data_IF_399887286945
#
_entry.id   IF_399887286945
#
_cell.length_a   1.000
_cell.length_b   1.000
_cell.length_c   1.000
_cell.angle_alpha   90.00
_cell.angle_beta   90.00
_cell.angle_gamma   90.00
#
_symmetry.space_group_name_H-M   'P 1'
#
loop_
_entity.id
_entity.type
_entity.pdbx_description
1 polymer ?
#
# COMPACT_ATOMS: atom_id res chain seq x y z
N UNK A 1 30.73 -36.52 26.10
CA UNK A 1 31.14 -37.19 24.88
C UNK A 1 32.82 -37.45 25.23
N UNK A 2 33.27 -38.65 24.57
CA UNK A 2 35.04 -39.10 24.46
C UNK A 2 35.49 -38.50 23.57
N UNK A 3 36.83 -37.46 23.90
CA UNK A 3 37.15 -36.49 23.03
C UNK A 3 38.00 -37.41 21.85
N UNK A 4 37.84 -38.64 21.85
CA UNK A 4 38.33 -39.19 20.30
C UNK A 4 37.06 -38.94 19.04
N UNK A 5 35.64 -38.82 20.41
CA UNK A 5 34.42 -39.01 18.59
C UNK A 5 34.56 -37.36 18.10
N UNK A 6 35.20 -36.27 18.79
CA UNK A 6 35.12 -34.94 18.26
C UNK A 6 36.71 -34.98 16.84
N UNK A 7 37.16 -35.25 17.52
CA UNK A 7 38.87 -35.52 16.30
C UNK A 7 38.57 -35.87 15.20
N UNK A 8 37.60 -36.66 15.12
CA UNK A 8 37.16 -37.45 13.60
C UNK A 8 36.68 -36.34 13.01
N UNK A 9 35.22 -35.74 13.14
CA UNK A 9 34.36 -34.66 12.24
C UNK A 9 35.33 -33.66 11.80
N UNK A 10 36.16 -33.33 12.94
CA UNK A 10 37.03 -31.92 12.79
C UNK A 10 38.47 -32.42 12.14
N UNK A 11 39.17 -33.45 11.85
CA UNK A 11 39.80 -34.29 10.98
C UNK A 11 39.84 -34.33 9.67
N UNK A 12 38.31 -34.50 9.26
CA UNK A 12 37.59 -34.83 8.52
C UNK A 12 37.29 -33.08 7.49
N UNK A 13 37.06 -32.30 8.14
CA UNK A 13 36.52 -30.99 7.82
C UNK A 13 37.94 -29.72 7.62
N UNK A 14 38.92 -30.03 7.88
CA UNK A 14 40.52 -29.62 7.61
C UNK A 14 40.66 -30.15 6.38
N UNK A 15 40.65 -31.48 6.02
CA UNK A 15 40.98 -32.28 5.09
C UNK A 15 40.34 -31.74 3.80
N UNK A 16 38.95 -31.41 3.78
CA UNK A 16 38.10 -30.78 2.88
C UNK A 16 38.29 -29.63 2.61
N UNK A 17 39.05 -28.67 3.41
CA UNK A 17 39.33 -27.18 3.76
C UNK A 17 40.60 -26.95 2.33
N UNK A 18 41.07 -27.84 2.91
CA UNK A 18 42.69 -28.62 2.02
C UNK A 18 42.45 -28.83 0.72
N UNK A 19 41.73 -29.84 0.61
CA UNK A 19 41.29 -29.82 -0.66
C UNK A 19 41.11 -28.63 -1.81
N UNK A 20 39.65 -28.16 -0.94
CA UNK A 20 39.34 -26.17 -2.06
C UNK A 20 40.30 -25.85 -2.04
N UNK A 21 40.97 -25.34 -1.07
CA UNK A 21 42.23 -24.44 -1.43
C UNK A 21 43.27 -24.96 -2.35
N UNK A 22 43.41 -26.44 -2.24
CA UNK A 22 44.57 -27.00 -3.33
C UNK A 22 43.81 -27.08 -4.98
N UNK A 23 42.24 -27.37 -4.85
CA UNK A 23 41.63 -27.03 -6.05
C UNK A 23 42.03 -25.96 -6.76
N UNK A 24 41.99 -24.69 -6.16
CA UNK A 24 42.01 -23.74 -6.40
C UNK A 24 43.13 -22.90 -7.00
N UNK A 25 44.33 -23.45 -6.28
CA UNK A 25 45.52 -23.03 -5.89
C UNK A 25 45.97 -23.83 -7.90
N UNK A 26 45.81 -25.17 -7.93
CA UNK A 26 46.00 -25.61 -9.45
C UNK A 26 45.22 -25.31 -10.60
N UNK A 27 44.09 -24.66 -10.29
CA UNK A 27 43.36 -23.63 -11.37
C UNK A 27 43.86 -22.58 -11.84
N UNK A 28 44.89 -21.94 -11.36
CA UNK A 28 45.56 -21.21 -10.93
C UNK A 28 47.06 -21.00 -11.93
N UNK A 29 47.58 -22.32 -12.02
CA UNK A 29 49.01 -22.71 -12.16
C UNK A 29 48.93 -23.23 -13.70
N UNK A 30 47.74 -23.64 -13.63
CA UNK A 30 47.70 -24.12 -15.41
C UNK A 30 46.77 -23.70 -16.31
N UNK A 31 46.65 -22.25 -15.72
CA UNK A 31 46.73 -21.21 -16.66
C UNK A 31 47.85 -20.19 -16.76
N UNK A 32 49.08 -20.70 -17.20
CA UNK A 32 50.20 -20.23 -17.59
C UNK A 32 50.25 -19.33 -18.71
N UNK A 33 49.71 -17.95 -18.50
CA UNK A 33 49.47 -16.75 -19.19
C UNK A 33 50.07 -15.85 -18.47
N UNK A 34 51.20 -14.91 -19.16
CA UNK A 34 51.93 -13.71 -18.54
C UNK A 34 50.65 -12.64 -18.92
N UNK A 35 50.17 -11.94 -18.37
CA UNK A 35 49.29 -10.75 -17.93
C UNK A 35 49.57 -10.38 -16.53
N UNK A 36 49.93 -8.92 -16.50
CA UNK A 36 49.83 -8.55 -15.07
C UNK A 36 48.04 -8.36 -14.71
N UNK A 37 47.87 -8.16 -13.56
CA UNK A 37 46.59 -7.79 -13.62
C UNK A 37 46.37 -6.48 -14.92
N UNK A 38 44.64 -6.54 -15.53
CA UNK A 38 44.65 -5.35 -16.45
C UNK A 38 44.51 -4.11 -14.97
N UNK A 39 45.38 -3.50 -15.07
CA UNK A 39 45.62 -1.88 -14.27
C UNK A 39 44.21 -1.02 -15.08
N UNK A 40 43.03 -1.33 -14.63
CA UNK A 40 41.84 -0.52 -14.92
C UNK A 40 41.48 -0.22 -16.63
N UNK A 41 42.62 -0.96 -17.59
CA UNK A 41 42.01 -0.52 -18.95
C UNK A 41 40.48 -0.50 -19.51
N UNK A 42 40.01 0.23 -19.27
CA UNK A 42 38.36 0.75 -20.00
C UNK A 42 38.43 -0.59 -20.94
N UNK A 43 38.39 -2.00 -21.26
CA UNK A 43 37.66 -2.42 -22.26
C UNK A 43 36.11 -1.81 -22.46
N UNK A 44 36.25 -1.48 -23.53
CA UNK A 44 34.57 -0.92 -24.19
C UNK A 44 33.60 -2.52 -24.31
N UNK A 45 32.37 -2.38 -23.39
CA UNK A 45 31.82 -3.58 -23.53
C UNK A 45 32.11 -4.80 -22.80
N UNK A 46 32.94 -4.57 -21.51
CA UNK A 46 33.03 -5.36 -20.20
C UNK A 46 32.04 -5.60 -19.55
N UNK A 47 31.72 -3.84 -18.96
CA UNK A 47 30.46 -4.14 -17.95
C UNK A 47 29.27 -4.20 -18.51
N UNK A 48 28.68 -5.19 -18.54
CA UNK A 48 26.85 -5.66 -18.96
C UNK A 48 26.45 -3.76 -19.07
N UNK A 49 25.16 -3.75 -19.29
CA UNK A 49 25.32 -2.25 -19.65
C UNK A 49 24.38 -1.35 -18.57
N UNK A 50 23.99 -2.23 -17.79
CA UNK A 50 23.78 -1.88 -16.61
C UNK A 50 24.97 -1.89 -15.25
N UNK A 51 26.10 -1.91 -15.30
CA UNK A 51 27.06 -1.48 -14.85
C UNK A 51 28.10 -0.39 -15.06
N UNK A 52 27.12 -0.02 -16.68
CA UNK A 52 27.97 1.59 -17.00
C UNK A 52 28.00 2.72 -15.96
N UNK A 53 28.45 3.40 -15.43
CA UNK A 53 28.44 4.54 -14.47
C UNK A 53 27.53 5.56 -15.27
N UNK A 54 27.50 5.95 -16.40
CA UNK A 54 26.12 6.45 -16.69
C UNK A 54 24.56 6.40 -16.82
N UNK A 55 24.44 5.12 -16.43
CA UNK A 55 23.26 4.27 -15.95
C UNK A 55 23.63 3.88 -14.59
N UNK A 56 24.39 4.00 -13.72
CA UNK A 56 24.12 3.80 -12.30
C UNK A 56 23.47 4.55 -11.31
N UNK A 57 23.36 6.02 -12.15
CA UNK A 57 22.75 7.25 -11.79
C UNK A 57 20.64 7.38 -12.54
N UNK A 58 20.17 6.18 -12.68
CA UNK A 58 18.95 6.49 -13.15
C UNK A 58 18.45 8.28 -12.67
N UNK A 59 17.30 8.43 -13.57
CA UNK A 59 17.02 9.56 -13.68
C UNK A 59 15.87 9.24 -12.21
N UNK A 60 15.95 10.33 -11.18
CA UNK A 60 14.62 10.17 -10.14
C UNK A 60 13.73 10.81 -10.12
N UNK A 61 12.37 10.36 -10.05
CA UNK A 61 11.18 11.38 -10.21
C UNK A 61 11.61 12.61 -8.78
N UNK A 62 10.98 13.69 -9.15
CA UNK A 62 11.18 15.07 -8.69
C UNK A 62 10.17 14.99 -7.71
N UNK A 63 10.87 14.55 -6.41
CA UNK A 63 9.83 14.73 -5.08
C UNK A 63 9.71 16.16 -4.77
N UNK A 64 9.81 17.23 -5.46
CA UNK A 64 9.42 18.95 -5.05
C UNK A 64 7.69 19.46 -4.78
N UNK A 65 7.05 18.17 -4.75
CA UNK A 65 5.28 18.66 -4.81
C UNK A 65 5.21 18.97 -3.35
N UNK A 66 3.95 19.53 -3.12
CA UNK A 66 3.17 19.62 -2.27
C UNK A 66 1.57 19.29 -2.10
N UNK A 67 1.05 19.07 -0.98
CA UNK A 67 -0.14 18.40 -0.68
C UNK A 67 -1.32 19.40 -0.55
N UNK A 68 -1.57 19.68 -1.37
CA UNK A 68 -3.03 20.88 -1.49
C UNK A 68 -4.39 20.15 -1.02
N UNK A 69 -4.97 21.10 -0.25
CA UNK A 69 -6.51 20.44 0.62
C UNK A 69 -7.39 21.73 0.33
N UNK A 70 -7.65 21.53 -0.34
CA UNK A 70 -9.29 22.92 -0.58
C UNK A 70 -10.01 22.71 0.46
N UNK A 71 -10.56 23.49 1.11
CA UNK A 71 -11.38 23.74 2.16
C UNK A 71 -12.73 24.64 1.64
N UNK A 72 -13.52 24.07 0.77
CA UNK A 72 -14.65 25.31 0.30
C UNK A 72 -16.05 24.98 1.35
N UNK A 73 -15.89 23.75 2.16
CA UNK A 73 -17.20 23.49 2.63
C UNK A 73 -16.90 23.56 4.49
N UNK A 74 -15.80 24.72 4.86
CA UNK A 74 -15.15 24.63 6.02
C UNK A 74 -14.15 23.27 6.63
N UNK A 75 -14.31 23.47 7.81
CA UNK A 75 -14.08 22.62 8.99
C UNK A 75 -14.49 21.44 8.86
N UNK A 76 -13.79 19.95 8.73
CA UNK A 76 -14.40 18.36 8.64
C UNK A 76 -13.25 17.99 9.35
N UNK A 77 -14.47 16.51 10.10
CA UNK A 77 -13.57 16.06 10.79
C UNK A 77 -13.54 14.61 10.26
N UNK A 78 -12.01 14.15 10.06
CA UNK A 78 -12.04 12.93 9.26
C UNK A 78 -11.16 11.75 10.63
N UNK A 79 -11.43 10.53 10.00
CA UNK A 79 -11.27 8.99 10.83
C UNK A 79 -10.64 8.39 10.15
N UNK A 80 -9.04 7.95 10.83
CA UNK A 80 -8.35 7.44 10.25
C UNK A 80 -8.77 5.89 11.01
N UNK A 81 -9.01 5.13 10.35
CA UNK A 81 -9.27 3.24 10.92
C UNK A 81 -8.50 2.78 11.31
N UNK A 82 -8.04 1.71 12.22
CA UNK A 82 -7.19 1.07 13.17
C UNK A 82 -7.74 -0.31 13.78
N UNK A 83 -8.93 0.21 13.78
CA UNK A 83 -9.52 -0.94 14.38
C UNK A 83 -10.14 -2.78 13.67
N UNK A 84 -9.83 -2.19 12.63
CA UNK A 84 -9.83 -3.56 11.22
C UNK A 84 -8.07 -4.34 11.07
N UNK A 85 -7.17 -4.08 11.69
CA UNK A 85 -6.01 -5.05 11.55
C UNK A 85 -5.60 -3.65 10.76
N UNK A 86 -4.87 -2.78 11.01
CA UNK A 86 -4.95 -1.84 9.98
C UNK A 86 -3.48 -1.97 9.72
N UNK A 87 -2.64 -2.38 9.08
CA UNK A 87 -1.27 -1.90 8.54
C UNK A 87 -0.38 -1.10 8.37
N UNK A 88 -0.60 0.36 8.58
CA UNK A 88 0.54 1.26 8.92
C UNK A 88 1.30 1.38 10.22
N UNK A 89 1.88 2.87 9.92
CA UNK A 89 2.51 3.03 11.35
C UNK A 89 2.41 4.95 10.99
N UNK A 90 1.80 5.31 12.17
CA UNK A 90 1.16 6.74 12.09
C UNK A 90 2.06 7.69 11.39
N UNK A 91 3.34 7.72 11.79
CA UNK A 91 4.39 8.50 11.13
C UNK A 91 4.79 8.65 9.63
N UNK A 92 3.96 7.80 9.09
CA UNK A 92 4.20 7.90 7.67
C UNK A 92 3.19 8.47 7.43
N UNK A 93 2.07 9.07 7.63
CA UNK A 93 0.77 9.52 7.67
C UNK A 93 0.86 10.69 7.83
N UNK A 94 2.26 11.51 8.07
CA UNK A 94 2.30 13.01 8.77
C UNK A 94 2.38 13.62 7.70
N UNK A 95 2.45 13.94 6.66
CA UNK A 95 2.40 14.90 5.21
C UNK A 95 1.13 14.98 5.60
N UNK A 96 0.22 13.63 5.02
CA UNK A 96 -1.35 14.03 4.73
C UNK A 96 -1.65 14.62 6.08
N UNK A 97 -1.20 14.18 7.32
CA UNK A 97 -2.24 15.18 8.26
C UNK A 97 -1.53 16.33 8.79
N UNK A 98 -0.45 16.66 8.36
CA UNK A 98 -0.11 18.24 8.67
C UNK A 98 -1.16 18.94 7.16
N UNK A 99 -1.18 18.39 6.15
CA UNK A 99 -1.76 19.23 4.91
C UNK A 99 -3.32 19.32 5.26
N UNK A 100 -4.47 18.09 6.37
CA UNK A 100 -5.61 18.64 6.54
C UNK A 100 -5.60 19.27 7.39
N UNK A 101 -4.72 19.42 8.39
CA UNK A 101 -4.55 20.47 9.94
C UNK A 101 -4.20 21.78 9.16
N UNK A 102 -3.18 21.83 8.43
CA UNK A 102 -2.73 23.19 7.54
C UNK A 102 -3.81 23.88 7.23
N UNK A 103 -4.89 22.67 6.01
CA UNK A 103 -6.34 23.94 5.55
C UNK A 103 -7.23 23.50 6.79
N UNK A 104 -7.21 23.50 7.97
CA UNK A 104 -7.94 23.72 8.95
C UNK A 104 -9.55 22.86 9.35
N UNK A 105 -8.82 21.45 8.92
CA UNK A 105 -9.26 20.20 9.20
C UNK A 105 -8.98 19.47 10.20
N UNK A 106 -9.96 18.54 11.32
CA UNK A 106 -9.93 17.79 12.25
C UNK A 106 -9.23 16.52 11.99
N UNK A 107 -7.89 15.50 12.21
CA UNK A 107 -7.93 14.39 12.29
C UNK A 107 -7.81 13.51 13.47
N UNK A 108 -8.32 12.39 13.23
CA UNK A 108 -8.60 11.71 14.12
C UNK A 108 -7.92 10.51 14.21
N UNK A 109 -7.49 9.53 14.90
CA UNK A 109 -6.84 8.06 14.45
C UNK A 109 -7.75 7.18 15.62
N UNK A 110 -8.87 6.42 15.00
CA UNK A 110 -9.75 5.61 15.66
C UNK A 110 -8.66 4.82 17.31
N UNK A 111 -9.71 4.28 18.10
CA UNK A 111 -8.79 4.06 19.50
C UNK A 111 -8.75 2.53 18.22
N UNK A 112 -7.79 2.22 19.52
CA UNK A 112 -7.57 0.66 19.39
C UNK A 112 -8.43 -0.40 20.58
N UNK A 113 -9.45 -0.99 19.79
CA UNK A 113 -10.36 -1.09 20.34
C UNK A 113 -10.29 -2.78 20.69
N UNK A 114 -10.11 -3.63 22.02
CA UNK A 114 -9.83 -5.08 22.07
C UNK A 114 -10.88 -5.51 21.14
N UNK A 115 -10.69 -6.85 20.89
CA UNK A 115 -11.89 -7.61 19.91
C UNK A 115 -12.79 -7.92 20.99
N UNK A 116 -14.00 -7.58 20.67
CA UNK A 116 -15.09 -7.85 21.64
C UNK A 116 -16.40 -6.31 21.87
N UNK A 117 -15.76 -5.31 21.64
CA UNK A 117 -16.86 -4.22 21.49
C UNK A 117 -17.11 -3.95 20.15
N UNK A 118 -18.42 -3.23 19.69
CA UNK A 118 -19.22 -3.39 18.18
C UNK A 118 -18.29 -2.12 17.62
N UNK A 119 -17.39 -2.04 17.11
CA UNK A 119 -16.45 -0.63 16.19
C UNK A 119 -16.74 0.88 16.70
N UNK A 120 -15.86 1.62 16.26
CA UNK A 120 -15.33 2.65 16.71
C UNK A 120 -15.88 3.31 17.99
N UNK A 121 -15.12 3.99 18.92
CA UNK A 121 -15.34 4.61 20.14
C UNK A 121 -16.02 3.86 20.92
N UNK A 122 -16.72 2.94 21.26
CA UNK A 122 -17.34 2.09 22.26
C UNK A 122 -18.37 3.04 23.43
N UNK A 123 -18.53 4.14 23.56
CA UNK A 123 -20.05 4.72 24.14
C UNK A 123 -20.86 5.25 22.96
N UNK A 124 -21.52 4.31 22.17
CA UNK A 124 -22.59 4.69 20.99
C UNK A 124 -22.72 3.61 20.07
N UNK A 125 -21.12 2.83 19.77
CA UNK A 125 -21.09 1.97 18.50
C UNK A 125 -20.77 2.91 17.48
N UNK A 126 -20.26 1.79 16.16
CA UNK A 126 -19.88 2.07 14.88
C UNK A 126 -20.57 3.12 14.02
N UNK A 127 -22.06 3.31 14.53
CA UNK A 127 -23.02 3.84 13.79
C UNK A 127 -22.43 5.27 14.10
N UNK A 128 -22.44 5.51 15.84
CA UNK A 128 -22.24 6.96 16.37
C UNK A 128 -21.19 7.59 16.33
N UNK A 129 -20.07 6.80 15.85
CA UNK A 129 -18.67 7.31 15.48
C UNK A 129 -18.87 7.78 13.93
N UNK A 130 -19.71 6.95 13.39
CA UNK A 130 -20.09 7.41 11.74
C UNK A 130 -20.09 9.04 11.87
N UNK A 131 -21.24 8.50 12.71
CA UNK A 131 -21.90 10.25 12.71
C UNK A 131 -21.24 11.58 13.35
N UNK A 132 -20.16 11.12 13.67
CA UNK A 132 -19.56 12.06 14.25
C UNK A 132 -18.41 12.87 13.66
N UNK A 133 -18.00 11.98 11.84
CA UNK A 133 -16.93 12.72 11.38
C UNK A 133 -17.86 12.50 9.53
N UNK A 134 -17.30 13.49 9.49
CA UNK A 134 -17.32 13.96 7.83
C UNK A 134 -16.57 13.00 6.75
N UNK A 135 -15.74 12.30 6.92
CA UNK A 135 -14.52 11.30 6.27
C UNK A 135 -14.28 9.99 6.96
N UNK A 136 -13.70 9.10 6.36
CA UNK A 136 -13.25 8.37 6.53
C UNK A 136 -11.78 7.57 5.68
N UNK A 137 -10.78 7.40 6.17
CA UNK A 137 -9.72 6.50 5.79
C UNK A 137 -9.28 5.45 6.53
N UNK A 138 -9.84 4.31 5.22
CA UNK A 138 -9.32 3.03 5.65
C UNK A 138 -8.49 2.43 4.88
N UNK A 139 -6.65 2.18 5.84
CA UNK A 139 -5.88 2.17 5.43
C UNK A 139 -5.03 0.55 5.80
N UNK A 140 -5.14 -0.28 4.62
CA UNK A 140 -4.54 -1.48 4.38
C UNK A 140 -5.19 -2.30 6.17
N UNK A 141 -6.47 -2.65 5.70
CA UNK A 141 -7.42 -3.15 6.94
C UNK A 141 -6.80 -4.72 6.72
N UNK A 142 -6.41 -5.42 7.48
CA UNK A 142 -6.28 -6.94 7.25
C UNK A 142 -7.58 -8.32 8.17
N UNK A 143 -8.48 -7.42 8.74
CA UNK A 143 -9.55 -7.73 9.28
C UNK A 143 -11.11 -7.41 8.49
N UNK A 144 -12.03 -7.99 8.67
CA UNK A 144 -13.09 -8.00 7.97
C UNK A 144 -13.99 -7.20 8.72
N UNK A 145 -14.70 -6.48 8.12
CA UNK A 145 -16.46 -5.52 8.23
C UNK A 145 -17.63 -6.48 9.07
N UNK A 146 -18.27 -6.49 10.11
CA UNK A 146 -18.90 -7.00 10.53
C UNK A 146 -20.07 -6.48 9.06
N UNK A 147 -21.51 -7.40 9.07
CA UNK A 147 -22.29 -7.20 8.73
C UNK A 147 -23.01 -5.68 9.19
N UNK A 148 -23.40 -5.20 10.05
CA UNK A 148 -23.35 -4.09 10.81
C UNK A 148 -22.75 -3.06 10.25
N UNK A 149 -21.56 -3.11 10.36
CA UNK A 149 -20.66 -1.84 10.06
C UNK A 149 -20.50 -1.18 8.57
N UNK A 150 -20.59 -2.75 7.47
CA UNK A 150 -20.92 -2.39 6.29
C UNK A 150 -22.17 -2.07 5.88
N UNK A 151 -23.22 -1.91 6.54
CA UNK A 151 -24.42 -1.50 6.32
C UNK A 151 -24.78 -0.44 6.86
N UNK A 152 -23.66 0.15 7.97
CA UNK A 152 -23.70 1.71 8.38
C UNK A 152 -22.85 1.99 8.13
N UNK A 153 -21.40 1.76 6.90
CA UNK A 153 -21.22 2.20 6.06
C UNK A 153 -21.77 3.16 4.54
N UNK A 154 -22.39 2.17 4.26
CA UNK A 154 -23.40 1.98 3.46
C UNK A 154 -24.50 2.99 3.39
N UNK A 155 -24.85 2.97 4.55
CA UNK A 155 -25.94 4.76 4.92
C UNK A 155 -25.07 5.82 4.66
N UNK A 156 -23.93 5.75 5.29
CA UNK A 156 -23.41 6.93 5.67
C UNK A 156 -22.30 7.20 4.25
N UNK A 157 -22.28 6.80 3.24
CA UNK A 157 -22.14 6.71 1.69
C UNK A 157 -23.57 6.89 0.82
N UNK A 158 -24.32 6.74 1.47
CA UNK A 158 -25.56 7.10 0.85
C UNK A 158 -26.01 8.10 0.63
N UNK A 159 -25.47 8.89 2.25
CA UNK A 159 -26.10 10.38 2.34
C UNK A 159 -24.29 10.96 2.52
N UNK A 160 -23.85 11.38 1.59
CA UNK A 160 -22.87 12.03 1.24
C UNK A 160 -21.52 11.70 1.99
N UNK A 161 -21.38 11.24 2.83
CA UNK A 161 -20.00 10.75 3.81
C UNK A 161 -18.93 9.83 2.63
N UNK A 162 -17.87 10.44 2.48
CA UNK A 162 -17.02 10.50 2.02
C UNK A 162 -16.13 9.64 2.38
N UNK A 163 -15.48 8.15 1.76
CA UNK A 163 -14.74 6.78 2.37
C UNK A 163 -13.64 6.87 1.40
N UNK A 164 -12.28 7.02 2.01
CA UNK A 164 -11.16 6.14 0.82
C UNK A 164 -10.63 4.78 1.56
N UNK A 165 -10.80 4.07 1.08
CA UNK A 165 -10.43 2.28 1.38
C UNK A 165 -8.63 2.27 0.00
N UNK A 166 -7.67 2.18 1.46
CA UNK A 166 -6.19 1.89 0.43
C UNK A 166 -5.44 0.77 0.94
N UNK A 167 -5.13 -0.71 0.32
CA UNK A 167 -4.32 -2.06 0.65
C UNK A 167 -4.06 -2.51 -0.20
N UNK A 168 -3.16 -3.16 0.49
CA UNK A 168 -2.29 -4.36 -0.15
C UNK A 168 -2.55 -5.99 -0.42
N UNK A 169 -1.90 -6.16 -1.89
CA UNK A 169 -2.35 -7.74 -2.37
C UNK A 169 -1.62 -8.68 -1.03
N UNK A 170 -2.01 -9.82 -1.13
CA UNK A 170 -1.58 -10.96 -0.34
C UNK A 170 -0.62 -10.94 -0.10
N UNK A 171 0.39 -10.88 0.87
CA UNK A 171 1.81 -10.79 1.48
C UNK A 171 2.05 -11.64 2.61
N UNK A 172 3.25 -12.04 2.82
CA UNK A 172 4.16 -13.31 3.59
C UNK A 172 4.32 -12.01 5.14
N UNK A 173 3.56 -12.32 5.58
CA UNK A 173 4.28 -11.94 7.20
C UNK A 173 5.28 -12.46 8.11
N UNK A 174 6.21 -12.14 8.90
CA UNK A 174 7.40 -12.95 9.45
C UNK A 174 6.54 -12.08 10.94
N UNK A 175 6.65 -13.54 11.91
CA UNK A 175 6.67 -13.76 12.96
C UNK A 175 7.71 -13.95 14.02
N UNK A 176 8.45 -13.65 15.05
CA UNK A 176 9.36 -13.85 15.88
C UNK A 176 10.66 -13.60 15.16
N UNK A 177 11.78 -14.29 15.74
CA UNK A 177 13.47 -13.86 15.38
C UNK A 177 13.64 -14.78 15.23
N UNK A 178 15.08 -14.84 14.74
CA UNK A 178 16.05 -15.80 14.50
C UNK A 178 15.43 -17.23 13.78
N UNK A 179 16.08 -18.51 14.36
CA UNK A 179 15.70 -19.63 14.57
C UNK A 179 13.61 -20.21 14.33
N UNK A 180 13.38 -18.99 15.41
CA UNK A 180 12.39 -19.26 15.72
C UNK A 180 11.03 -18.56 15.00
N UNK A 181 11.58 -17.94 13.53
CA UNK A 181 10.75 -16.91 12.92
C UNK A 181 9.81 -17.94 12.31
N UNK A 182 8.36 -17.52 12.09
CA UNK A 182 6.78 -18.12 11.88
C UNK A 182 6.50 -17.11 10.94
N UNK A 183 6.14 -17.97 9.18
CA UNK A 183 5.44 -17.29 8.13
C UNK A 183 4.18 -17.16 8.37
N UNK A 184 3.39 -16.34 8.10
CA UNK A 184 2.19 -16.41 7.80
C UNK A 184 1.65 -15.25 6.99
N UNK A 185 0.74 -16.02 6.15
CA UNK A 185 -0.26 -14.59 5.11
C UNK A 185 -1.20 -13.78 5.64
N UNK A 186 -0.73 -12.50 5.09
CA UNK A 186 -1.00 -11.31 5.34
C UNK A 186 -2.08 -11.04 4.38
N UNK A 187 -3.51 -10.80 4.32
CA UNK A 187 -4.66 -10.21 2.85
C UNK A 187 -4.92 -9.29 3.35
N UNK A 188 -5.69 -8.43 2.62
CA UNK A 188 -6.52 -7.68 2.17
C UNK A 188 -8.28 -8.09 3.17
N UNK A 189 -8.65 -7.74 4.24
CA UNK A 189 -9.83 -7.94 5.14
C UNK A 189 -10.74 -7.35 4.75
N UNK A 190 -11.02 -6.47 3.90
CA UNK A 190 -12.21 -5.81 3.73
C UNK A 190 -12.53 -5.90 2.17
N UNK A 191 -12.20 -6.74 1.83
CA UNK A 191 -12.88 -7.14 0.28
C UNK A 191 -14.37 -7.58 0.47
N UNK A 192 -15.06 -8.06 1.59
CA UNK A 192 -16.92 -7.83 1.61
C UNK A 192 -17.25 -6.81 1.98
N UNK A 193 -16.34 -5.56 2.16
CA UNK A 193 -16.68 -3.82 2.13
C UNK A 193 -16.56 -4.02 0.82
N UNK A 194 -15.76 -3.92 0.02
CA UNK A 194 -15.29 -2.88 -1.28
C UNK A 194 -16.35 -3.98 -2.43
N UNK A 195 -16.55 -5.21 -2.59
CA UNK A 195 -17.41 -5.73 -3.21
C UNK A 195 -19.26 -5.24 -3.24
N UNK A 196 -19.25 -4.60 -1.63
CA UNK A 196 -20.78 -3.97 -1.88
C UNK A 196 -20.67 -2.88 -2.94
N UNK A 197 -20.05 -2.14 -2.99
CA UNK A 197 -19.63 -1.47 -4.00
C UNK A 197 -19.04 -1.43 -5.35
N UNK A 198 -19.16 -2.86 -5.76
CA UNK A 198 -18.85 -3.23 -7.18
C UNK A 198 -17.23 -3.50 -7.66
N UNK A 199 -16.71 -3.71 -5.92
CA UNK A 199 -15.10 -3.86 -6.18
C UNK A 199 -14.30 -4.95 -5.62
N UNK A 200 -12.77 -5.63 -6.48
CA UNK A 200 -12.77 -6.40 -5.03
C UNK A 200 -11.45 -6.75 -5.46
N UNK A 201 -10.02 -6.79 -4.41
CA UNK A 201 -8.81 -6.86 -4.35
C UNK A 201 -8.64 -8.25 -5.00
N UNK A 202 -7.80 -8.14 -6.20
CA UNK A 202 -6.94 -9.42 -6.22
C UNK A 202 -5.70 -9.47 -5.65
N UNK A 203 -5.60 -10.90 -4.92
CA UNK A 203 -5.18 -12.07 -4.37
C UNK A 203 -3.17 -11.53 -5.05
N UNK A 204 -3.09 -10.87 -5.89
CA UNK A 204 -1.65 -11.32 -6.04
C UNK A 204 -0.99 -9.50 -6.89
N UNK A 205 -0.02 -9.76 -5.96
CA UNK A 205 0.95 -8.45 -6.11
C UNK A 205 1.14 -7.97 -7.59
N UNK A 206 1.79 -7.09 -8.18
CA UNK A 206 1.81 -6.66 -9.23
C UNK A 206 3.30 -6.00 -9.56
N UNK A 207 3.56 -6.68 -10.87
CA UNK A 207 5.41 -6.27 -10.93
C UNK A 207 5.44 -5.68 -12.51
N UNK A 208 6.46 -4.57 -12.89
CA UNK A 208 6.85 -4.23 -14.06
C UNK A 208 8.44 -4.62 -14.43
N UNK A 209 8.88 -5.25 -15.52
CA UNK A 209 10.21 -5.50 -15.63
C UNK A 209 10.94 -4.36 -16.87
N UNK A 210 9.93 -3.80 -17.30
CA UNK A 210 10.87 -2.58 -18.14
C UNK A 210 10.83 -1.44 -17.58
N UNK A 211 12.01 -0.80 -17.32
CA UNK A 211 12.51 0.59 -16.74
C UNK A 211 11.90 1.56 -16.93
N UNK A 212 11.37 1.81 -18.43
CA UNK A 212 10.74 2.95 -18.74
C UNK A 212 9.04 3.04 -17.62
N UNK A 213 8.74 1.67 -16.84
CA UNK A 213 7.62 2.27 -16.60
C UNK A 213 7.70 1.24 -15.32
N UNK A 214 8.28 1.55 -14.45
CA UNK A 214 8.89 1.23 -13.15
C UNK A 214 9.66 2.36 -12.18
N UNK A 215 9.55 2.62 -11.03
CA UNK A 215 10.24 3.43 -10.72
C UNK A 215 11.76 2.67 -10.00
N UNK A 216 12.90 2.31 -11.16
CA UNK A 216 13.74 1.67 -10.63
C UNK A 216 13.88 0.78 -9.93
N UNK A 217 12.71 0.12 -9.51
CA UNK A 217 12.35 -1.34 -8.65
C UNK A 217 11.02 -1.62 -9.73
N UNK A 218 11.31 -3.11 -10.05
CA UNK A 218 10.34 -3.96 -10.54
C UNK A 218 8.74 -4.40 -9.52
N UNK A 219 9.41 -4.15 -8.71
CA UNK A 219 8.12 -3.94 -8.04
C UNK A 219 7.25 -2.88 -7.68
N UNK A 220 7.93 -1.21 -8.15
CA UNK A 220 7.39 -0.12 -8.13
C UNK A 220 6.72 0.34 -9.22
N UNK A 221 5.36 -0.20 -9.25
CA UNK A 221 4.72 -0.22 -10.65
C UNK A 221 3.79 1.27 -11.30
N UNK A 222 4.29 1.91 -11.93
CA UNK A 222 3.87 3.45 -12.47
C UNK A 222 1.99 2.78 -12.86
N UNK A 223 1.15 3.69 -12.46
CA UNK A 223 -0.06 3.61 -13.30
C UNK A 223 -0.67 5.03 -13.61
N UNK A 224 -1.43 5.24 -14.70
CA UNK A 224 -1.78 5.80 -15.27
C UNK A 224 -3.42 6.46 -15.49
N UNK A 225 -3.68 7.69 -15.06
CA UNK A 225 -5.14 8.00 -15.14
C UNK A 225 -6.01 7.54 -16.56
N UNK A 226 -7.09 6.56 -16.11
CA UNK A 226 -8.03 6.43 -16.88
C UNK A 226 -9.08 7.25 -17.01
N UNK A 227 -9.62 8.18 -18.22
CA UNK A 227 -10.19 9.22 -18.60
C UNK A 227 -10.07 10.76 -17.81
N UNK A 228 -10.71 11.46 -17.73
CA UNK A 228 -11.14 12.84 -16.98
C UNK A 228 -11.76 13.11 -15.40
N UNK A 229 -11.48 12.93 -14.42
CA UNK A 229 -12.02 12.62 -13.11
C UNK A 229 -11.15 13.92 -12.29
N UNK A 230 -11.89 14.52 -11.23
CA UNK A 230 -11.28 15.34 -10.49
C UNK A 230 -10.46 14.08 -9.47
N UNK A 231 -10.22 13.15 -9.46
CA UNK A 231 -9.39 12.46 -8.93
C UNK A 231 -8.09 12.09 -9.90
N UNK A 232 -8.13 12.01 -11.02
CA UNK A 232 -7.14 12.08 -11.93
C UNK A 232 -6.56 13.51 -12.52
N UNK A 233 -7.04 14.23 -12.28
CA UNK A 233 -6.61 15.87 -12.96
C UNK A 233 -5.38 16.21 -12.15
N UNK A 234 -4.90 16.69 -13.24
CA UNK A 234 -3.39 17.06 -13.18
C UNK A 234 -2.31 16.04 -12.84
N UNK A 235 -2.25 14.90 -12.42
CA UNK A 235 -1.93 13.70 -12.74
C UNK A 235 -1.41 13.31 -14.13
N UNK A 236 -0.26 13.16 -13.97
CA UNK A 236 0.56 12.64 -15.65
C UNK A 236 0.66 10.69 -15.37
N UNK A 237 1.06 10.39 -13.48
CA UNK A 237 1.52 9.43 -13.49
C UNK A 237 1.77 8.81 -11.91
N UNK A 238 1.05 8.07 -11.18
CA UNK A 238 1.53 7.70 -10.21
C UNK A 238 2.41 6.39 -9.99
N UNK A 239 2.88 6.06 -8.84
CA UNK A 239 3.77 5.26 -8.69
C UNK A 239 3.19 4.66 -7.51
N UNK A 240 3.32 2.82 -7.27
CA UNK A 240 2.76 2.24 -6.21
C UNK A 240 3.72 1.17 -5.89
N UNK A 241 3.87 1.27 -4.29
CA UNK A 241 4.88 0.31 -4.74
C UNK A 241 4.49 -1.01 -3.94
N UNK A 242 4.76 -2.11 -4.90
CA UNK A 242 4.29 -3.35 -4.76
C UNK A 242 2.64 -3.59 -4.65
N UNK A 243 1.95 -2.72 -5.96
CA UNK A 243 0.59 -2.63 -5.64
C UNK A 243 -0.06 -3.86 -6.05
N UNK A 244 -1.06 -4.39 -5.49
CA UNK A 244 -2.65 -5.25 -6.27
C UNK A 244 -3.09 -4.76 -7.52
N UNK A 245 -4.21 -5.19 -7.38
CA UNK A 245 -4.88 -4.80 -8.48
C UNK A 245 -6.50 -5.15 -8.05
N UNK A 246 -7.52 -4.42 -8.79
CA UNK A 246 -8.84 -4.06 -8.52
C UNK A 246 -9.62 -5.08 -10.05
N UNK A 247 -10.52 -6.05 -9.40
CA UNK A 247 -11.35 -7.31 -10.40
C UNK A 247 -12.55 -5.72 -9.91
N UNK A 248 -13.59 -5.61 -11.19
CA UNK A 248 -14.66 -4.74 -10.96
C UNK A 248 -16.05 -5.70 -11.93
N UNK A 249 -16.94 -5.72 -10.72
CA UNK A 249 -18.03 -6.92 -10.59
C UNK A 249 -18.95 -6.40 -12.08
N UNK A 250 -18.48 -5.20 -12.42
CA UNK A 250 -19.35 -5.02 -14.20
C UNK A 250 -20.91 -4.08 -13.34
N UNK A 251 -20.63 -3.63 -12.21
CA UNK A 251 -22.00 -2.52 -11.69
C UNK A 251 -21.74 -1.24 -12.41
N UNK A 252 -22.73 -0.55 -13.20
CA UNK A 252 -23.03 0.72 -13.57
C UNK A 252 -21.78 2.11 -13.17
N UNK A 253 -21.45 1.62 -11.72
CA UNK A 253 -21.52 2.72 -10.97
C UNK A 253 -20.26 2.56 -10.10
N UNK A 254 -18.68 1.95 -11.02
CA UNK A 254 -17.81 2.27 -10.66
C UNK A 254 -17.22 2.69 -11.97
N UNK A 255 -16.17 3.38 -11.60
CA UNK A 255 -15.45 3.94 -12.24
C UNK A 255 -14.40 4.08 -12.07
N UNK A 256 -12.84 3.84 -12.96
CA UNK A 256 -12.06 3.54 -13.13
C UNK A 256 -11.07 4.39 -13.27
N UNK A 257 -9.85 5.30 -12.27
CA UNK A 257 -9.32 6.27 -11.97
C UNK A 257 -8.20 5.69 -12.26
N UNK A 258 -7.32 4.69 -12.47
CA UNK A 258 -5.84 4.02 -12.94
C UNK A 258 -5.99 2.93 -13.21
N UNK A 259 -5.01 2.90 -14.19
CA UNK A 259 -4.25 1.45 -14.85
C UNK A 259 -3.21 1.21 -14.91
N UNK A 260 -2.32 0.33 -14.33
CA UNK A 260 -1.39 -0.42 -14.00
C UNK A 260 -0.38 -0.06 -15.40
N UNK A 261 0.75 -0.02 -15.85
CA UNK A 261 1.19 0.93 -17.29
C UNK A 261 1.24 -0.26 -18.49
N UNK A 262 1.56 -0.32 -19.16
CA UNK A 262 1.51 -1.59 -20.33
C UNK A 262 2.82 -2.42 -19.96
N UNK A 263 2.78 -3.88 -19.93
CA UNK A 263 3.15 -4.74 -19.68
C UNK A 263 3.49 -5.19 -18.47
N UNK A 264 2.69 -4.34 -17.21
CA UNK A 264 2.48 -5.30 -15.94
C UNK A 264 2.35 -6.67 -15.79
N UNK A 265 2.54 -7.36 -15.07
CA UNK A 265 2.06 -8.86 -14.78
C UNK A 265 2.48 -9.40 -13.08
N UNK A 266 0.91 -10.10 -13.04
CA UNK A 266 0.84 -10.90 -11.49
C UNK A 266 2.01 -11.49 -10.64
N UNK A 267 2.81 -11.13 -9.95
CA UNK A 267 3.81 -11.52 -9.17
C UNK A 267 4.35 -13.13 -9.16
N UNK A 268 2.88 -13.88 -8.59
CA UNK A 268 2.72 -15.49 -9.01
C UNK A 268 3.00 -15.74 -10.10
N UNK A 269 1.76 -15.69 -10.74
CA UNK A 269 1.23 -16.05 -11.89
C UNK A 269 1.93 -15.79 -13.82
N UNK A 270 2.37 -14.63 -12.74
CA UNK A 270 2.95 -13.95 -14.09
C UNK A 270 2.08 -13.82 -15.99
N UNK A 271 1.08 -13.11 -15.58
CA UNK A 271 -0.07 -13.37 -16.15
C UNK A 271 0.19 -11.44 -16.46
N UNK A 272 0.62 -11.51 -17.89
CA UNK A 272 0.24 -10.18 -18.84
C UNK A 272 -1.11 -10.15 -19.14
N UNK A 273 -1.55 -8.45 -18.48
CA UNK A 273 -2.67 -8.29 -18.43
C UNK A 273 -3.01 -6.53 -18.17
N UNK A 274 -3.92 -6.19 -18.24
CA UNK A 274 -4.45 -4.51 -17.67
C UNK A 274 -5.40 -4.56 -16.86
N UNK A 275 -4.38 -3.83 -15.38
CA UNK A 275 -4.71 -4.45 -14.13
C UNK A 275 -5.32 -2.75 -13.99
N UNK A 276 -6.77 -2.84 -13.43
CA UNK A 276 -7.03 -1.20 -12.27
C UNK A 276 -6.42 -1.42 -11.70
N UNK A 277 -5.76 -0.15 -10.72
CA UNK A 277 -4.94 -0.02 -9.23
C UNK A 277 -5.61 0.90 -8.78
N UNK A 278 -6.26 1.44 -8.97
CA UNK A 278 -8.08 2.22 -8.67
C UNK A 278 -8.96 2.61 -9.22
N UNK A 279 -10.06 2.82 -8.22
CA UNK A 279 -10.92 2.93 -8.65
C UNK A 279 -12.25 3.96 -7.88
N UNK A 280 -13.07 4.99 -7.96
CA UNK A 280 -14.29 5.27 -7.65
C UNK A 280 -15.51 4.87 -8.07
N UNK A 281 -16.97 5.07 -6.72
CA UNK A 281 -17.72 5.05 -6.70
C UNK A 281 -18.41 6.60 -6.84
N UNK A 282 -19.45 7.50 -6.55
CA UNK A 282 -19.82 8.04 -6.40
C UNK A 282 -19.06 8.72 -4.98
N UNK A 283 -19.15 8.30 -3.94
CA UNK A 283 -18.81 8.34 -2.31
C UNK A 283 -17.68 7.35 -1.86
N UNK A 284 -16.95 6.62 -2.57
CA UNK A 284 -15.79 5.70 -1.84
C UNK A 284 -14.89 6.04 -2.80
N UNK A 285 -13.58 5.76 -2.90
CA UNK A 285 -12.31 5.54 -3.60
C UNK A 285 -11.68 4.43 -3.06
N UNK A 286 -11.07 3.51 -4.02
CA UNK A 286 -10.49 2.31 -3.55
C UNK A 286 -9.45 2.36 -4.29
N UNK A 287 -8.23 2.10 -3.80
CA UNK A 287 -6.98 1.96 -4.35
C UNK A 287 -6.09 0.48 -3.77
N UNK A 288 -5.76 -0.12 -5.26
CA UNK A 288 -4.80 -1.51 -4.23
C UNK A 288 -3.48 -1.36 -4.08
N UNK A 289 -3.40 -0.08 -3.07
CA UNK A 289 -1.64 -0.10 -2.89
C UNK A 289 -2.04 0.86 -1.73
N UNK A 290 -1.83 1.09 -0.31
CA UNK A 290 -1.16 1.83 0.79
C UNK A 290 -0.55 2.77 0.69
N UNK A 291 0.84 1.96 0.16
CA UNK A 291 2.08 2.79 0.91
C UNK A 291 2.79 3.78 -0.03
N UNK A 292 1.63 4.78 -1.20
CA UNK A 292 1.83 5.64 -2.29
C UNK A 292 1.58 6.95 -0.98
N UNK A 293 1.03 6.79 -0.16
CA UNK A 293 0.23 7.74 1.35
C UNK A 293 1.71 8.04 1.85
N UNK A 294 2.37 7.15 2.24
CA UNK A 294 3.62 6.82 2.94
C UNK A 294 4.96 7.81 2.71
N UNK A 295 5.09 8.79 3.78
CA UNK A 295 6.27 9.77 3.77
C UNK A 295 7.61 9.42 3.11
N UNK A 296 7.70 8.22 2.86
CA UNK A 296 8.88 7.77 1.14
C UNK A 296 8.52 7.91 0.34
N UNK A 297 7.27 7.65 0.03
CA UNK A 297 6.37 7.33 -1.41
C UNK A 297 5.90 8.58 -1.95
N UNK A 298 5.04 9.33 -0.64
CA UNK A 298 4.08 10.50 -1.14
C UNK A 298 4.48 11.38 -2.15
N UNK A 299 5.83 12.03 -2.48
CA UNK A 299 6.45 12.53 -3.58
C UNK A 299 6.99 11.78 -4.50
N UNK A 300 6.91 10.90 -4.76
CA UNK A 300 7.20 10.00 -6.10
C UNK A 300 6.44 10.10 -6.96
N UNK A 301 6.70 10.54 -8.15
CA UNK A 301 5.61 11.01 -9.43
C UNK A 301 5.34 12.35 -9.18
N UNK A 302 3.55 11.83 -9.56
CA UNK A 302 2.52 12.71 -9.03
C UNK A 302 1.49 12.27 -8.12
N UNK A 303 2.47 11.64 -7.16
CA UNK A 303 1.31 10.69 -5.70
C UNK A 303 0.83 11.85 -4.98
N UNK A 304 1.60 12.72 -5.05
CA UNK A 304 0.99 13.97 -4.15
C UNK A 304 0.04 14.52 -4.30
N UNK A 305 -0.16 14.79 -5.66
CA UNK A 305 -1.33 15.50 -6.59
C UNK A 305 -2.41 14.73 -6.67
N UNK A 306 -1.89 13.03 -6.72
CA UNK A 306 -3.42 12.27 -6.54
C UNK A 306 -3.88 12.26 -5.22
N UNK A 307 -2.94 11.98 -3.79
CA UNK A 307 -3.04 12.27 -2.65
C UNK A 307 -4.18 13.43 -2.50
N UNK A 308 -3.56 14.74 -3.10
CA UNK A 308 -4.03 16.14 -2.61
C UNK A 308 -5.73 15.70 -3.05
N UNK A 309 -5.91 15.15 -4.48
CA UNK A 309 -7.21 15.16 -4.89
C UNK A 309 -7.87 13.96 -4.29
N UNK A 310 -7.75 13.00 -3.53
CA UNK A 310 -8.38 12.33 -3.06
C UNK A 310 -8.58 12.87 -1.17
N UNK A 311 -7.21 13.97 -1.38
CA UNK A 311 -8.22 14.56 0.49
C UNK A 311 -9.16 15.78 -0.03
N UNK A 312 -9.21 16.18 -1.09
CA UNK A 312 -10.12 17.10 -1.59
C UNK A 312 -11.68 16.26 -1.79
N UNK A 313 -11.81 15.10 -2.17
CA UNK A 313 -12.86 13.77 -2.44
C UNK A 313 -13.33 13.98 -1.11
N UNK A 314 -12.12 13.12 0.12
CA UNK A 314 -12.57 13.19 1.45
C UNK A 314 -13.60 14.05 2.00
N UNK A 315 -12.97 15.94 1.95
CA UNK A 315 -13.54 17.03 2.87
C UNK A 315 -14.78 17.54 1.96
N UNK A 316 -14.84 16.79 0.48
CA UNK A 316 -16.34 17.37 0.00
C UNK A 316 -17.61 17.03 -0.12
N UNK A 317 -17.77 16.14 0.95
CA UNK A 317 -19.03 15.86 1.76
C UNK A 317 -19.70 16.58 2.18
N UNK A 318 -20.97 16.36 1.83
CA UNK A 318 -22.30 16.99 3.00
C UNK A 318 -22.95 16.28 3.64
N UNK A 319 -22.30 14.93 4.54
CA UNK A 319 -22.98 14.78 5.06
C UNK A 319 -23.78 15.27 6.29
N UNK A 320 -25.48 14.45 6.70
CA UNK A 320 -25.69 14.91 7.59
C UNK A 320 -25.17 14.49 8.76
N UNK A 321 -25.44 15.38 10.19
CA UNK A 321 -24.97 15.33 10.95
C UNK A 321 -25.78 14.10 11.98
N UNK A 322 -26.77 13.62 11.24
CA UNK A 322 -27.65 12.61 12.28
C UNK A 322 -27.28 11.08 11.55
N UNK A 323 -27.18 11.23 10.43
CA UNK A 323 -26.29 9.82 9.77
C UNK A 323 -25.00 9.36 10.24
N UNK A 324 -25.18 7.75 10.46
CA UNK A 324 -26.17 6.86 10.56
C UNK A 324 -26.86 7.17 11.56
N UNK A 325 -28.56 6.82 11.03
CA UNK A 325 -29.01 6.77 12.87
C UNK A 325 -28.19 5.36 13.83
N UNK A 326 -28.37 6.45 14.87
CA UNK A 326 -28.10 5.41 16.20
C UNK A 326 -28.96 4.89 16.97
N UNK A 327 -29.03 3.94 17.90
CA UNK A 327 -29.71 3.03 18.32
C UNK A 327 -29.74 3.76 19.77
N UNK A 328 -29.99 4.93 20.19
CA UNK A 328 -31.10 5.67 20.63
C UNK A 328 -30.42 6.33 21.76
N UNK A 329 -30.79 7.95 21.49
CA UNK A 329 -31.50 8.78 22.30
C UNK A 329 -32.48 9.83 21.82
N UNK A 330 -33.61 9.60 21.93
CA UNK A 330 -35.06 10.23 22.45
C UNK A 330 -36.25 9.22 21.62
N UNK A 331 -36.80 9.14 22.49
CA UNK A 331 -38.26 8.57 22.60
C UNK A 331 -38.97 8.02 24.15
N UNK A 332 -37.96 8.85 25.56
CA UNK A 332 -38.85 8.59 26.67
C UNK A 332 -40.15 10.17 26.61
N UNK A 333 -40.64 9.84 25.66
CA UNK A 333 -42.66 10.28 25.93
C UNK A 333 -42.88 9.89 27.34
N UNK A 334 -43.15 10.90 27.96
CA UNK A 334 -43.48 10.75 29.39
C UNK A 334 -45.63 10.99 29.31
N UNK A 335 -45.76 9.72 29.19
CA UNK A 335 -47.26 9.83 29.23
C UNK A 335 -47.80 8.68 30.84
N UNK A 336 -47.79 10.01 31.95
CA UNK A 336 -48.77 9.67 33.41
C UNK A 336 -50.04 10.02 33.18
#
# INVERSE_FOLDING_TARGET
>A
MRPAEIAKPLGVFVVVILVILAGTAVLGAVSGGGGGAPDGENVQGQSPAQFQPDRVNPDVDPEEGEITVDSPEGEKKILIDSQHGNLYDRDDLEPIVEALVEAGHEVDFAPDVSSGDDGFGSSGGYNATLQEYDAVLVINPTGGFTEAQRNGLQTYTENDGRVAVLGEPTQVGVSGSGLLASLSTISFGANDLTSQYGAHMGAEALYNVDDDTNDNNFKSVNAVPDGTDSLTEGVDTVTFDNPGYIVTTGSNDVEVLYTAADGTKTLDSRREGTYVTAVRTDNMVFVADSDFVDQSEVYDADNEVFVSNMLNFLVSGDKPDDVPETTGENSSDGGF
#
